data_IF_825460608509
#
_entry.id   IF_825460608509
#
_cell.length_a   1.000
_cell.length_b   1.000
_cell.length_c   1.000
_cell.angle_alpha   90.00
_cell.angle_beta   90.00
_cell.angle_gamma   90.00
#
_symmetry.space_group_name_H-M   'P 1'
#
loop_
_entity.id
_entity.type
_entity.pdbx_description
1 polymer ?
#
# COMPACT_ATOMS: atom_id res chain seq x y z
N UNK A 1 7.73 -48.01 -21.90
CA UNK A 1 6.20 -47.27 -22.20
C UNK A 1 6.32 -46.55 -23.37
N UNK A 2 5.23 -46.46 -24.01
CA UNK A 2 4.68 -45.50 -24.85
C UNK A 2 4.88 -43.85 -24.41
N UNK A 3 5.74 -42.88 -24.88
CA UNK A 3 5.30 -41.45 -24.75
C UNK A 3 4.06 -41.22 -25.49
N UNK A 4 2.78 -40.96 -24.48
CA UNK A 4 1.51 -40.23 -24.98
C UNK A 4 1.87 -39.37 -25.69
N UNK A 5 1.81 -38.88 -27.03
CA UNK A 5 2.06 -37.60 -27.51
C UNK A 5 0.91 -36.46 -27.27
N UNK A 6 1.01 -36.01 -25.82
CA UNK A 6 -0.11 -34.97 -24.95
C UNK A 6 0.50 -33.56 -26.21
N UNK A 7 -0.31 -33.08 -26.29
CA UNK A 7 -0.56 -31.38 -27.11
C UNK A 7 0.09 -30.50 -26.17
N UNK A 8 0.08 -30.57 -24.92
CA UNK A 8 0.65 -30.21 -23.54
C UNK A 8 1.43 -31.05 -22.47
N UNK A 9 2.59 -31.12 -23.48
CA UNK A 9 3.49 -32.14 -22.96
C UNK A 9 4.64 -31.42 -21.85
N UNK A 10 5.11 -30.25 -22.17
CA UNK A 10 5.72 -29.36 -20.97
C UNK A 10 4.73 -29.39 -19.26
N UNK A 11 5.51 -29.95 -18.36
CA UNK A 11 4.95 -29.97 -16.78
C UNK A 11 5.59 -28.58 -16.33
N UNK A 12 4.56 -27.98 -15.47
CA UNK A 12 5.24 -26.74 -14.69
C UNK A 12 4.53 -27.57 -12.83
N UNK A 13 5.43 -27.39 -12.09
CA UNK A 13 5.24 -28.09 -10.86
C UNK A 13 5.52 -26.89 -10.15
N UNK A 14 4.18 -26.44 -9.45
CA UNK A 14 4.25 -25.15 -8.09
C UNK A 14 3.75 -25.99 -7.19
N UNK A 15 5.28 -25.51 -5.71
CA UNK A 15 4.68 -26.37 -4.76
C UNK A 15 4.03 -24.85 -3.36
N UNK A 16 3.16 -25.43 -2.56
CA UNK A 16 2.06 -24.37 -2.15
C UNK A 16 1.62 -25.01 -1.06
N UNK A 17 1.79 -23.84 0.19
CA UNK A 17 0.87 -24.15 1.38
C UNK A 17 -0.49 -24.40 1.48
N UNK A 18 -0.96 -24.77 2.57
CA UNK A 18 -2.31 -25.78 2.35
C UNK A 18 -3.24 -24.48 2.60
N UNK A 19 -2.96 -23.37 3.08
CA UNK A 19 -3.68 -21.80 3.09
C UNK A 19 -4.05 -21.73 1.29
N UNK A 20 -2.95 -21.32 0.69
CA UNK A 20 -2.51 -20.95 -0.75
C UNK A 20 -3.13 -22.41 -0.98
N UNK A 21 -2.96 -23.91 -1.12
CA UNK A 21 -4.07 -24.22 -2.09
C UNK A 21 -5.61 -24.19 -1.47
N UNK A 22 -5.75 -24.27 -0.17
CA UNK A 22 -7.28 -23.81 -0.32
C UNK A 22 -7.71 -22.27 -1.20
N UNK A 23 -7.12 -21.19 -0.95
CA UNK A 23 -7.46 -20.02 -1.41
C UNK A 23 -7.81 -20.34 -3.17
N UNK A 24 -6.83 -20.81 -3.84
CA UNK A 24 -6.58 -21.19 -4.98
C UNK A 24 -8.04 -21.76 -5.25
N UNK A 25 -8.39 -22.34 -4.59
CA UNK A 25 -9.36 -23.42 -5.33
C UNK A 25 -10.68 -22.80 -4.93
N UNK A 26 -10.72 -22.00 -3.84
CA UNK A 26 -11.94 -21.01 -3.45
C UNK A 26 -12.03 -19.81 -4.78
N UNK A 27 -10.90 -19.46 -5.42
CA UNK A 27 -10.79 -18.49 -6.24
C UNK A 27 -11.32 -18.69 -7.58
N UNK A 28 -10.88 -20.21 -7.96
CA UNK A 28 -11.46 -21.12 -8.57
C UNK A 28 -12.71 -21.12 -9.36
N UNK A 29 -13.38 -21.92 -7.51
CA UNK A 29 -14.52 -21.89 -7.87
C UNK A 29 -15.77 -20.89 -7.68
N UNK A 30 -15.36 -19.52 -7.61
CA UNK A 30 -15.32 -18.37 -7.67
C UNK A 30 -15.44 -17.58 -9.35
N UNK A 31 -15.00 -18.57 -10.10
CA UNK A 31 -14.11 -17.93 -11.76
C UNK A 31 -15.08 -19.30 -12.38
N UNK A 32 -16.07 -19.73 -11.88
CA UNK A 32 -16.77 -21.10 -12.79
C UNK A 32 -15.97 -22.26 -13.61
N UNK A 33 -14.48 -22.40 -13.47
CA UNK A 33 -13.44 -23.06 -14.06
C UNK A 33 -13.89 -24.64 -13.28
N UNK A 34 -13.80 -25.45 -13.80
CA UNK A 34 -14.12 -26.78 -13.45
C UNK A 34 -13.10 -27.59 -12.89
N UNK A 35 -11.84 -27.14 -13.47
CA UNK A 35 -10.46 -27.68 -13.72
C UNK A 35 -9.51 -26.98 -12.97
N UNK A 36 -8.76 -27.35 -11.75
CA UNK A 36 -7.29 -26.86 -11.23
C UNK A 36 -6.25 -26.31 -12.18
N UNK A 37 -6.40 -27.16 -13.04
CA UNK A 37 -5.32 -27.70 -13.91
C UNK A 37 -5.62 -26.05 -15.35
N UNK A 38 -6.62 -25.95 -15.48
CA UNK A 38 -7.35 -25.37 -16.37
C UNK A 38 -7.15 -23.83 -16.10
N UNK A 39 -7.65 -23.64 -14.48
CA UNK A 39 -7.77 -22.45 -14.00
C UNK A 39 -6.05 -21.47 -13.82
N UNK A 40 -5.56 -22.72 -13.35
CA UNK A 40 -3.87 -22.26 -13.12
C UNK A 40 -3.23 -21.90 -14.59
N UNK A 41 -3.35 -22.61 -15.15
CA UNK A 41 -3.19 -22.17 -16.77
C UNK A 41 -3.74 -20.94 -17.76
N UNK A 42 -5.01 -21.06 -17.16
CA UNK A 42 -5.84 -19.73 -17.95
C UNK A 42 -5.18 -18.28 -16.67
N UNK A 43 -5.09 -18.55 -15.37
CA UNK A 43 -4.38 -17.63 -14.40
C UNK A 43 -3.15 -17.11 -15.36
N UNK A 44 -1.50 -18.26 -15.32
CA UNK A 44 -0.71 -17.98 -16.07
C UNK A 44 -0.61 -17.52 -17.31
N UNK A 45 -1.26 -17.86 -18.03
CA UNK A 45 -1.26 -17.06 -19.51
C UNK A 45 -2.19 -15.71 -19.38
N UNK A 46 -3.07 -15.60 -18.87
CA UNK A 46 -3.82 -14.10 -18.94
C UNK A 46 -4.09 -13.53 -17.74
N UNK A 47 -3.41 -13.86 -16.58
CA UNK A 47 -3.61 -13.47 -15.36
C UNK A 47 -2.82 -12.06 -15.72
N UNK A 48 -3.06 -10.79 -14.97
CA UNK A 48 -2.18 -9.87 -15.09
C UNK A 48 -1.64 -9.77 -13.51
N UNK A 49 -0.25 -9.32 -13.81
CA UNK A 49 0.21 -9.33 -12.64
C UNK A 49 0.36 -7.57 -12.56
N UNK A 50 -0.23 -7.45 -11.53
CA UNK A 50 -0.06 -5.69 -10.53
C UNK A 50 0.91 -5.66 -9.96
N UNK A 51 2.21 -5.34 -10.70
CA UNK A 51 3.46 -4.39 -10.05
C UNK A 51 2.51 -2.91 -9.11
N UNK A 52 2.68 -3.14 -8.24
CA UNK A 52 2.35 -1.61 -7.68
C UNK A 52 4.11 -1.24 -7.31
N UNK A 53 4.39 -0.38 -8.58
CA UNK A 53 5.34 0.56 -8.29
C UNK A 53 4.89 1.55 -7.16
N UNK A 54 5.53 1.63 -6.42
CA UNK A 54 5.34 3.11 -5.11
C UNK A 54 6.15 3.95 -5.30
N UNK A 55 7.39 3.91 -6.23
CA UNK A 55 8.42 4.86 -6.58
C UNK A 55 7.93 5.73 -7.39
N UNK A 56 6.70 6.22 -8.10
CA UNK A 56 6.10 7.52 -8.30
C UNK A 56 5.53 7.79 -7.54
N UNK A 57 4.63 7.16 -6.18
CA UNK A 57 3.82 7.70 -5.17
C UNK A 57 4.89 8.25 -4.09
N UNK A 58 6.78 7.36 -3.89
CA UNK A 58 7.39 7.99 -3.09
C UNK A 58 8.29 9.23 -3.77
N UNK A 59 8.32 9.49 -4.60
CA UNK A 59 8.64 10.52 -5.92
C UNK A 59 7.21 11.68 -5.60
N UNK A 60 6.34 11.37 -5.83
CA UNK A 60 5.27 12.45 -5.47
C UNK A 60 5.24 12.97 -4.10
N UNK A 61 5.87 12.17 -3.02
CA UNK A 61 5.85 12.89 -1.74
C UNK A 61 6.88 12.86 -1.66
N UNK A 62 8.18 12.97 -1.93
CA UNK A 62 9.80 13.11 -1.93
C UNK A 62 9.89 14.58 -2.38
N UNK A 63 9.41 14.52 -4.08
CA UNK A 63 9.48 16.13 -4.56
C UNK A 63 8.86 17.30 -4.41
N UNK A 64 7.59 16.78 -3.31
CA UNK A 64 7.13 17.56 -2.24
C UNK A 64 7.80 17.10 -1.13
N UNK A 65 8.87 17.87 -0.96
CA UNK A 65 9.86 17.78 0.18
C UNK A 65 9.68 18.97 1.18
N UNK A 66 7.79 19.39 0.72
CA UNK A 66 7.15 20.63 1.65
C UNK A 66 6.36 19.21 3.04
N UNK A 67 5.87 18.16 2.51
CA UNK A 67 5.37 17.16 3.51
C UNK A 67 6.37 17.25 4.62
N UNK A 68 7.80 16.51 4.08
CA UNK A 68 8.38 15.61 5.34
C UNK A 68 9.09 16.90 5.86
N UNK A 69 9.56 18.28 5.52
CA UNK A 69 9.84 19.59 5.88
C UNK A 69 8.81 20.28 6.59
N UNK A 70 7.48 20.67 6.72
CA UNK A 70 6.37 20.56 7.26
C UNK A 70 6.18 19.68 8.78
N UNK A 71 6.30 18.41 8.51
CA UNK A 71 6.39 16.83 9.75
C UNK A 71 7.92 17.43 10.50
N UNK A 72 8.98 18.11 10.05
CA UNK A 72 9.99 18.04 10.32
C UNK A 72 9.41 19.08 11.12
N UNK A 73 9.12 20.35 11.03
CA UNK A 73 8.76 21.44 11.60
C UNK A 73 7.83 21.52 12.68
N UNK A 74 7.20 20.44 12.81
CA UNK A 74 6.03 20.18 13.97
C UNK A 74 6.54 19.35 14.49
N UNK A 75 7.96 18.76 14.65
CA UNK A 75 8.24 17.80 15.28
C UNK A 75 9.48 18.69 16.23
N UNK A 76 9.59 19.52 15.39
CA UNK A 76 10.98 20.51 16.26
C UNK A 76 10.27 21.83 17.37
N UNK A 77 8.97 21.60 17.02
CA UNK A 77 7.95 22.86 17.65
C UNK A 77 7.25 21.67 19.37
N UNK A 78 7.20 20.82 18.83
CA UNK A 78 6.88 19.61 19.70
C UNK A 78 8.03 19.70 20.59
N UNK A 79 9.45 19.30 20.65
CA UNK A 79 10.56 19.33 21.30
C UNK A 79 10.99 20.74 21.97
N UNK A 80 10.59 21.72 21.48
CA UNK A 80 10.59 23.12 22.07
C UNK A 80 9.60 23.44 23.24
N UNK A 81 8.03 22.54 23.13
CA UNK A 81 7.41 22.88 24.34
C UNK A 81 7.58 21.54 24.96
N UNK A 82 8.11 20.62 24.72
CA UNK A 82 8.58 19.98 25.83
C UNK A 82 9.96 20.36 26.50
N UNK A 83 10.72 20.81 25.98
CA UNK A 83 12.06 21.66 26.61
C UNK A 83 11.40 22.24 27.46
N UNK A 84 10.43 23.37 27.08
CA UNK A 84 10.13 24.65 27.98
C UNK A 84 9.51 23.87 29.41
N UNK A 85 8.56 22.91 28.82
CA UNK A 85 7.75 22.24 29.83
C UNK A 85 8.76 21.71 31.17
N UNK A 86 9.64 21.38 30.40
CA UNK A 86 10.84 20.41 31.53
C UNK A 86 11.76 21.52 32.28
N UNK A 87 11.77 22.53 31.98
CA UNK A 87 12.28 23.98 32.59
C UNK A 87 11.33 24.37 33.59
N UNK A 88 10.32 24.98 33.18
CA UNK A 88 9.33 26.11 33.95
C UNK A 88 8.49 25.01 34.47
N UNK A 89 8.31 23.90 34.16
CA UNK A 89 6.80 23.13 34.81
C UNK A 89 5.24 23.91 35.41
N UNK A 90 5.70 24.48 34.10
CA UNK A 90 4.19 25.95 33.29
C UNK A 90 4.05 25.77 32.04
N UNK A 91 2.53 25.62 31.95
CA UNK A 91 2.42 25.32 30.08
C UNK A 91 1.32 26.73 30.20
N UNK A 92 1.96 27.26 29.20
CA UNK A 92 0.94 28.77 28.94
C UNK A 92 -0.03 27.98 27.65
N UNK A 93 -1.37 28.81 28.04
CA UNK A 93 -2.05 28.53 27.06
C UNK A 93 -1.90 28.52 25.71
N UNK A 94 -1.19 29.63 25.32
CA UNK A 94 -0.78 29.90 23.80
C UNK A 94 0.12 28.38 23.37
N UNK A 95 0.79 28.14 24.21
CA UNK A 95 1.41 26.77 24.01
C UNK A 95 0.44 25.76 23.54
N UNK A 96 -0.53 25.39 24.42
CA UNK A 96 -1.45 24.71 23.64
C UNK A 96 -2.23 25.18 23.12
N UNK A 97 -2.46 26.15 22.48
CA UNK A 97 -3.31 26.74 21.50
C UNK A 97 -2.76 26.58 20.39
N UNK A 98 -1.32 26.65 20.27
CA UNK A 98 -0.38 26.42 19.24
C UNK A 98 0.02 25.67 18.68
N UNK A 99 -0.17 24.13 19.34
CA UNK A 99 0.05 22.99 19.17
C UNK A 99 -1.18 22.17 18.63
N UNK A 100 -2.59 22.60 19.25
CA UNK A 100 -3.69 22.45 18.39
C UNK A 100 -3.20 22.70 17.06
N UNK A 101 -3.30 24.12 16.83
CA UNK A 101 -3.07 24.52 15.46
C UNK A 101 -2.48 23.86 14.46
N UNK A 102 -1.23 23.15 14.93
CA UNK A 102 0.30 22.55 14.50
C UNK A 102 -0.54 21.29 14.13
N UNK A 103 -1.43 20.38 14.88
CA UNK A 103 -2.40 19.12 14.45
C UNK A 103 -2.94 19.01 13.75
N UNK A 104 -3.83 20.49 13.80
CA UNK A 104 -4.68 20.75 12.55
C UNK A 104 -4.06 20.65 10.90
N UNK A 105 -2.63 21.64 11.25
CA UNK A 105 -2.03 21.55 9.98
C UNK A 105 -2.04 19.63 9.50
N UNK A 106 -1.25 19.40 10.25
CA UNK A 106 -0.76 18.08 10.43
C UNK A 106 -1.99 16.96 9.79
N UNK A 107 -3.28 16.83 10.43
CA UNK A 107 -4.24 16.30 10.23
C UNK A 107 -4.79 16.83 8.36
N UNK A 108 -4.34 17.85 8.20
CA UNK A 108 -4.66 18.32 6.93
C UNK A 108 -4.07 18.14 6.28
N UNK A 109 -2.84 17.97 6.10
CA UNK A 109 -1.77 17.23 4.76
C UNK A 109 -2.07 15.52 5.11
N UNK A 110 -2.07 15.18 6.47
CA UNK A 110 -2.60 13.48 6.17
C UNK A 110 -3.21 13.43 5.21
N UNK A 111 -4.41 14.27 5.31
CA UNK A 111 -5.68 13.61 4.43
C UNK A 111 -5.57 14.43 3.05
N UNK A 112 -4.64 14.84 2.93
CA UNK A 112 -4.88 15.39 1.45
C UNK A 112 -3.48 14.21 0.78
N UNK A 113 -2.54 14.03 1.73
CA UNK A 113 -1.77 12.84 1.25
C UNK A 113 -2.72 11.20 1.01
N UNK A 114 -3.59 10.94 1.92
CA UNK A 114 -4.87 9.95 1.18
C UNK A 114 -5.46 10.13 0.20
N UNK A 115 -5.91 11.49 0.02
CA UNK A 115 -6.82 11.39 -1.03
C UNK A 115 -5.59 11.17 -2.52
N UNK A 116 -4.43 11.75 -2.82
CA UNK A 116 -3.43 11.53 -3.54
C UNK A 116 -3.17 9.96 -3.58
N UNK A 117 -3.21 9.24 -2.52
CA UNK A 117 -3.19 7.81 -2.75
C UNK A 117 -4.23 6.88 -2.91
N UNK A 118 -5.41 7.95 -2.77
CA UNK A 118 -6.70 7.14 -3.52
C UNK A 118 -6.56 7.55 -4.68
N UNK A 119 -6.30 8.33 -5.35
CA UNK A 119 -6.43 8.77 -6.70
C UNK A 119 -5.78 8.21 -7.30
N UNK A 120 -4.33 7.43 -7.02
CA UNK A 120 -3.27 7.24 -7.71
C UNK A 120 -3.86 5.61 -7.91
N UNK A 121 -4.07 4.89 -6.82
CA UNK A 121 -4.68 3.57 -6.66
C UNK A 121 -5.69 3.48 -7.74
N UNK A 122 -6.63 4.00 -7.98
CA UNK A 122 -8.11 4.19 -8.52
C UNK A 122 -7.37 4.19 -10.26
N UNK A 123 -6.30 5.35 -10.65
CA UNK A 123 -5.82 5.07 -12.18
C UNK A 123 -5.38 3.76 -12.28
N UNK A 124 -4.71 3.03 -11.16
CA UNK A 124 -4.03 1.59 -11.53
C UNK A 124 -5.25 0.72 -11.24
N UNK A 125 -6.56 0.90 -10.97
CA UNK A 125 -7.50 -0.07 -10.66
C UNK A 125 -8.49 0.40 -12.17
N UNK A 126 -8.72 1.67 -12.70
CA UNK A 126 -9.39 1.75 -13.72
C UNK A 126 -8.39 1.47 -15.24
N UNK A 127 -7.64 0.41 -15.01
CA UNK A 127 -6.92 0.05 -16.16
C UNK A 127 -7.44 -0.91 -17.12
N UNK A 128 -8.85 -0.88 -16.65
CA UNK A 128 -9.46 -2.53 -17.90
C UNK A 128 -10.39 -0.76 -18.69
#
# INVERSE_FOLDING_TARGET
>A
MKKEHRYRDQPITVRVTKEERKKILANMNSSGVLTLTNYVRLMALNGRIIKIDFEPLRKSLSETGEYVYQLNKIGNNINQISHKLNQTDIVEKEDVDYLVSEFEKMKTNYLKAQQILLKEINKLTRTE
#
